data_IF_747045330702
#
_entry.id   IF_747045330702
#
_cell.length_a   1.000
_cell.length_b   1.000
_cell.length_c   1.000
_cell.angle_alpha   90.00
_cell.angle_beta   90.00
_cell.angle_gamma   90.00
#
_symmetry.space_group_name_H-M   'P 1'
#
loop_
_entity.id
_entity.type
_entity.pdbx_description
1 polymer ?
#
# COMPACT_ATOMS: atom_id res chain seq x y z
N UNK A 1 40.02 19.39 4.66
CA UNK A 1 38.61 18.90 4.30
C UNK A 1 38.27 18.46 5.72
N UNK A 2 37.47 19.22 6.32
CA UNK A 2 36.81 18.87 7.60
C UNK A 2 35.33 17.92 7.23
N UNK A 3 35.66 16.39 7.20
CA UNK A 3 34.29 15.21 7.04
C UNK A 3 33.47 16.03 8.04
N UNK A 4 32.28 15.91 7.61
CA UNK A 4 31.35 16.46 9.01
C UNK A 4 30.53 15.20 9.03
N UNK A 5 31.45 14.18 9.62
CA UNK A 5 31.06 13.27 10.11
C UNK A 5 29.79 13.05 11.12
N UNK A 6 28.70 12.13 10.86
CA UNK A 6 27.58 12.84 11.39
C UNK A 6 27.67 12.17 13.15
N UNK A 7 26.45 12.32 13.85
CA UNK A 7 26.38 11.93 15.34
C UNK A 7 25.68 10.77 15.09
N UNK A 8 25.93 9.49 15.87
CA UNK A 8 25.51 8.38 15.72
C UNK A 8 23.57 8.47 16.36
N UNK A 9 22.96 8.27 15.82
CA UNK A 9 21.13 7.73 16.15
C UNK A 9 21.18 7.00 17.15
N UNK A 10 20.49 7.80 18.77
CA UNK A 10 19.92 6.90 19.47
C UNK A 10 18.41 6.14 19.00
N UNK A 11 19.00 4.97 18.32
CA UNK A 11 17.69 4.01 18.10
C UNK A 11 18.76 2.63 18.92
N UNK A 12 17.25 1.82 19.53
CA UNK A 12 17.14 1.22 20.51
C UNK A 12 16.82 -0.32 19.66
N UNK A 13 17.78 -1.28 19.51
CA UNK A 13 16.30 -2.75 19.44
C UNK A 13 16.36 -3.54 20.38
N UNK A 14 15.17 -3.95 20.94
CA UNK A 14 15.21 -4.82 21.89
C UNK A 14 14.51 -6.07 22.50
N UNK A 15 15.32 -7.17 22.03
CA UNK A 15 14.82 -8.35 22.15
C UNK A 15 14.13 -8.80 23.76
N UNK A 16 12.99 -8.93 24.26
CA UNK A 16 12.73 -8.68 25.60
C UNK A 16 11.68 -10.68 25.12
N UNK A 17 11.28 -10.84 26.10
CA UNK A 17 10.26 -12.55 26.63
C UNK A 17 8.93 -11.30 27.63
N UNK A 18 8.11 -10.93 26.90
CA UNK A 18 6.82 -10.91 27.70
C UNK A 18 6.56 -11.54 28.87
N UNK A 19 5.23 -10.88 29.64
CA UNK A 19 4.87 -11.73 30.89
C UNK A 19 4.66 -13.32 30.48
N UNK A 20 3.80 -12.96 29.05
CA UNK A 20 2.98 -14.14 28.33
C UNK A 20 3.92 -15.01 27.58
N UNK A 21 5.36 -15.32 28.44
CA UNK A 21 6.68 -16.41 27.95
C UNK A 21 6.75 -15.59 26.10
N UNK A 22 5.92 -15.01 25.49
CA UNK A 22 6.37 -14.57 24.12
C UNK A 22 7.71 -13.24 23.79
N UNK A 23 8.63 -13.93 23.13
CA UNK A 23 9.08 -13.19 22.44
C UNK A 23 8.59 -11.78 21.83
N UNK A 24 9.17 -10.75 22.41
CA UNK A 24 8.58 -9.39 21.78
C UNK A 24 9.75 -8.59 21.19
N UNK A 25 9.83 -8.25 20.35
CA UNK A 25 10.62 -7.13 19.27
C UNK A 25 10.20 -5.47 19.71
N UNK A 26 10.79 -4.73 20.37
CA UNK A 26 10.42 -2.99 20.57
C UNK A 26 11.91 -2.41 19.60
N UNK A 27 11.53 -1.34 18.44
CA UNK A 27 12.61 -0.73 18.16
C UNK A 27 12.16 0.38 18.17
N UNK A 28 13.41 1.62 18.76
CA UNK A 28 13.17 3.08 18.64
C UNK A 28 13.97 3.49 17.79
N UNK A 29 13.23 3.74 16.73
CA UNK A 29 13.68 4.50 15.72
C UNK A 29 14.34 5.77 16.07
N UNK A 30 15.40 6.10 15.03
CA UNK A 30 16.05 8.19 15.08
C UNK A 30 16.28 8.01 13.41
N UNK A 31 15.51 8.76 12.72
CA UNK A 31 15.14 9.14 11.01
C UNK A 31 14.90 7.62 10.71
N UNK A 32 13.89 7.53 10.66
CA UNK A 32 12.72 6.65 9.50
C UNK A 32 13.12 5.15 9.38
N UNK A 33 14.50 4.78 10.75
CA UNK A 33 15.23 3.21 10.52
C UNK A 33 16.28 3.27 11.70
N UNK A 34 16.72 1.94 11.72
CA UNK A 34 17.54 1.69 13.27
C UNK A 34 19.14 1.69 12.96
N UNK A 35 20.04 1.90 13.33
CA UNK A 35 21.04 1.85 12.89
C UNK A 35 21.89 1.35 14.64
N UNK A 36 22.38 0.18 14.51
CA UNK A 36 23.85 -0.27 15.50
C UNK A 36 24.92 -0.74 15.43
N UNK A 37 25.71 -0.25 16.18
CA UNK A 37 27.32 -0.46 16.22
C UNK A 37 27.54 -1.95 16.50
N UNK A 38 28.52 -2.26 15.91
CA UNK A 38 28.57 -4.10 16.43
C UNK A 38 28.70 -4.36 17.74
N UNK A 39 28.61 -3.29 18.53
CA UNK A 39 28.84 -3.65 20.10
C UNK A 39 27.57 -3.66 20.78
N UNK A 40 26.54 -2.68 19.43
CA UNK A 40 25.09 -2.80 20.05
C UNK A 40 24.51 -4.65 19.66
N UNK A 41 24.78 -4.46 18.66
CA UNK A 41 24.32 -6.09 17.90
C UNK A 41 25.28 -7.11 18.59
N UNK A 42 26.21 -7.72 19.05
CA UNK A 42 26.72 -8.12 20.05
C UNK A 42 25.71 -8.56 21.49
N UNK A 43 26.00 -7.45 22.17
CA UNK A 43 24.54 -6.89 23.14
C UNK A 43 23.27 -8.11 22.93
N UNK A 44 22.96 -6.93 21.97
CA UNK A 44 21.45 -7.56 21.54
C UNK A 44 21.17 -9.46 21.54
N UNK A 45 21.91 -10.00 20.63
CA UNK A 45 22.32 -10.85 20.32
C UNK A 45 23.34 -12.00 21.42
N UNK A 46 23.61 -11.30 22.87
CA UNK A 46 24.76 -12.23 23.61
C UNK A 46 25.63 -13.02 22.78
N UNK A 47 26.18 -12.55 22.04
CA UNK A 47 27.42 -12.82 21.48
C UNK A 47 28.62 -12.23 21.19
N UNK A 48 29.79 -12.68 21.33
CA UNK A 48 31.29 -11.58 20.89
C UNK A 48 31.01 -10.96 20.01
N UNK A 49 31.51 -9.47 20.06
CA UNK A 49 32.00 -8.19 18.65
C UNK A 49 32.29 -9.29 17.30
N UNK A 50 33.49 -10.00 17.37
CA UNK A 50 33.97 -10.89 16.96
C UNK A 50 33.12 -11.90 16.05
N UNK A 51 32.31 -12.67 16.48
CA UNK A 51 31.18 -13.36 15.89
C UNK A 51 30.22 -12.33 15.01
N UNK A 52 29.86 -11.05 15.23
CA UNK A 52 29.52 -10.06 14.83
C UNK A 52 30.04 -9.76 13.34
N UNK A 53 31.05 -9.62 13.90
CA UNK A 53 32.46 -9.23 12.17
C UNK A 53 32.15 -10.03 11.34
N UNK A 54 32.23 -11.48 11.62
CA UNK A 54 32.49 -12.70 10.88
C UNK A 54 31.22 -13.19 10.14
N UNK A 55 29.96 -12.67 10.91
CA UNK A 55 28.80 -12.88 10.21
C UNK A 55 28.30 -11.60 9.31
N UNK A 56 28.65 -10.09 9.62
CA UNK A 56 28.84 -9.30 8.35
C UNK A 56 29.63 -9.33 7.42
N UNK A 57 30.45 -10.02 7.66
CA UNK A 57 31.42 -10.32 6.30
C UNK A 57 30.87 -11.66 5.59
N UNK A 58 30.40 -12.34 6.18
CA UNK A 58 29.81 -13.90 5.65
C UNK A 58 28.49 -12.93 4.55
N UNK A 59 27.82 -12.21 4.97
CA UNK A 59 26.07 -11.44 4.75
C UNK A 59 26.73 -10.56 3.42
N UNK A 60 28.16 -10.02 3.48
CA UNK A 60 28.89 -9.22 2.26
C UNK A 60 29.06 -10.41 0.95
N UNK A 61 29.51 -10.99 1.83
CA UNK A 61 30.26 -11.90 0.67
C UNK A 61 29.32 -13.14 0.11
N UNK A 62 28.35 -13.09 0.43
CA UNK A 62 26.80 -14.13 -0.29
C UNK A 62 26.41 -13.29 -0.99
N UNK A 63 26.48 -11.82 -1.20
CA UNK A 63 25.91 -10.99 -1.92
C UNK A 63 24.70 -10.44 -1.27
N UNK A 64 24.19 -10.84 -0.13
CA UNK A 64 22.38 -10.28 0.23
C UNK A 64 22.73 -8.98 0.20
N UNK A 65 23.66 -8.16 0.86
CA UNK A 65 23.29 -6.93 1.22
C UNK A 65 24.60 -6.32 0.46
N UNK A 66 24.27 -5.04 0.37
CA UNK A 66 25.62 -4.32 -0.22
C UNK A 66 26.17 -3.44 0.77
N UNK A 67 27.18 -3.49 0.93
CA UNK A 67 28.14 -2.70 1.94
C UNK A 67 27.94 -1.15 2.02
N UNK A 68 27.97 -1.00 1.04
CA UNK A 68 28.25 0.64 0.74
C UNK A 68 27.25 1.78 1.13
N UNK A 69 25.90 0.55 0.66
CA UNK A 69 24.17 1.28 1.13
C UNK A 69 23.85 1.29 3.07
N UNK A 70 24.62 -0.01 3.78
CA UNK A 70 23.97 -0.82 4.74
C UNK A 70 24.78 -0.47 5.95
N UNK A 71 26.16 0.14 5.78
CA UNK A 71 27.03 0.81 6.55
C UNK A 71 27.57 2.25 6.20
N UNK A 72 26.95 2.80 7.53
CA UNK A 72 27.60 4.26 7.96
C UNK A 72 28.77 4.26 8.85
N UNK A 73 29.80 5.60 9.13
CA UNK A 73 30.78 6.01 10.12
C UNK A 73 29.99 7.26 10.59
N UNK A 74 29.92 6.71 11.92
CA UNK A 74 29.60 8.18 12.76
C UNK A 74 30.08 8.04 14.22
N UNK A 75 30.50 9.39 14.03
CA UNK A 75 30.97 10.12 15.22
C UNK A 75 30.55 9.65 17.24
N UNK A 76 31.49 8.90 17.24
CA UNK A 76 30.76 8.72 19.19
C UNK A 76 32.00 9.45 19.47
N UNK A 77 31.39 10.39 21.11
CA UNK A 77 32.41 10.62 21.73
C UNK A 77 32.08 10.27 23.20
N UNK A 78 32.89 9.95 23.75
CA UNK A 78 32.94 8.87 24.75
C UNK A 78 33.95 9.81 25.72
N UNK A 79 33.64 9.75 27.55
CA UNK A 79 34.44 10.04 28.41
C UNK A 79 34.93 8.97 28.71
N UNK A 80 36.66 9.15 28.37
CA UNK A 80 37.50 7.74 29.24
C UNK A 80 38.57 8.48 29.96
N UNK A 81 38.50 8.10 31.71
CA UNK A 81 39.69 8.60 32.41
C UNK A 81 39.55 10.20 32.22
N UNK A 82 38.50 10.84 31.83
CA UNK A 82 38.67 12.39 32.46
C UNK A 82 38.77 13.16 30.99
N UNK A 83 39.00 12.56 30.13
CA UNK A 83 38.94 13.36 28.83
C UNK A 83 37.95 12.76 27.70
N UNK A 84 37.27 13.53 27.27
CA UNK A 84 36.62 13.24 25.41
C UNK A 84 37.29 12.69 25.00
N UNK A 85 37.24 11.47 24.14
CA UNK A 85 37.85 10.67 23.12
C UNK A 85 36.87 10.64 22.18
N UNK A 86 36.95 11.18 20.88
CA UNK A 86 35.94 11.18 19.46
C UNK A 86 36.68 10.14 19.22
N UNK A 87 35.81 8.46 18.94
CA UNK A 87 35.87 7.85 17.48
C UNK A 87 34.96 7.77 16.19
N UNK A 88 35.32 7.32 15.35
CA UNK A 88 34.77 7.06 14.01
C UNK A 88 34.18 5.33 14.49
N UNK A 89 32.83 5.33 14.32
CA UNK A 89 32.39 3.86 14.65
C UNK A 89 30.91 3.72 13.84
N UNK A 90 31.60 1.92 13.10
CA UNK A 90 30.72 1.64 11.87
C UNK A 90 29.54 1.54 12.82
N UNK A 91 28.43 2.04 12.14
CA UNK A 91 26.83 1.77 11.90
C UNK A 91 26.32 0.45 11.29
N UNK A 92 25.85 -0.36 11.25
CA UNK A 92 24.94 -1.16 10.32
C UNK A 92 23.22 -0.87 10.47
N UNK A 93 22.87 -0.81 9.27
CA UNK A 93 21.59 -0.75 8.98
C UNK A 93 20.64 -2.03 9.56
N UNK A 94 19.19 -1.70 9.85
CA UNK A 94 18.36 -2.77 10.02
C UNK A 94 18.38 -3.98 9.40
N UNK A 95 18.42 -3.93 7.80
CA UNK A 95 18.79 -4.95 7.20
C UNK A 95 19.55 -5.85 7.51
N UNK A 96 20.48 -5.48 8.22
CA UNK A 96 22.59 -6.32 8.48
C UNK A 96 22.22 -6.78 9.86
N UNK A 97 21.12 -6.04 11.12
CA UNK A 97 20.73 -6.84 12.67
C UNK A 97 19.96 -7.57 12.07
N UNK A 98 19.24 -7.48 10.73
CA UNK A 98 18.07 -8.86 11.14
C UNK A 98 18.94 -9.69 10.36
N UNK A 99 19.87 -9.88 9.45
CA UNK A 99 20.34 -11.01 8.75
C UNK A 99 21.45 -11.66 9.55
N UNK A 100 21.87 -10.48 10.28
CA UNK A 100 22.76 -11.16 11.59
C UNK A 100 22.15 -11.88 12.29
N UNK A 101 20.78 -11.51 12.69
CA UNK A 101 19.58 -12.20 13.45
C UNK A 101 19.70 -13.21 13.41
N UNK A 102 19.28 -13.81 11.72
CA UNK A 102 19.24 -15.34 11.52
C UNK A 102 20.55 -16.26 11.68
N UNK A 103 21.82 -15.52 11.33
CA UNK A 103 22.76 -16.24 11.26
C UNK A 103 23.57 -16.53 13.00
N UNK A 104 23.45 -15.77 14.16
CA UNK A 104 23.26 -15.99 15.03
C UNK A 104 23.43 -17.15 15.87
N UNK A 105 24.34 -17.79 16.35
CA UNK A 105 23.82 -18.82 17.20
C UNK A 105 23.79 -18.83 19.08
N UNK A 106 22.80 -18.03 19.36
CA UNK A 106 22.81 -18.00 20.79
C UNK A 106 21.41 -17.97 21.26
N UNK A 107 21.10 -18.49 22.44
CA UNK A 107 19.50 -17.99 22.71
C UNK A 107 18.88 -17.20 22.60
N UNK A 108 19.60 -15.59 22.11
CA UNK A 108 18.79 -14.50 22.11
C UNK A 108 18.65 -14.64 20.10
N UNK A 109 19.66 -15.46 19.58
CA UNK A 109 19.04 -15.38 18.36
C UNK A 109 18.21 -16.62 18.33
N UNK A 110 17.88 -17.88 18.72
CA UNK A 110 16.93 -18.37 18.79
C UNK A 110 15.61 -17.82 19.09
N UNK A 111 15.60 -17.10 19.95
CA UNK A 111 14.24 -16.36 20.23
C UNK A 111 13.82 -15.18 19.32
N UNK A 112 14.53 -14.64 18.32
CA UNK A 112 14.84 -13.96 17.38
C UNK A 112 14.31 -14.47 15.98
N UNK A 113 14.96 -15.48 15.92
CA UNK A 113 14.43 -16.60 14.57
C UNK A 113 12.81 -17.14 14.84
N UNK A 114 12.22 -18.05 16.33
CA UNK A 114 11.14 -17.90 16.45
C UNK A 114 9.89 -16.92 16.48
N UNK A 115 10.89 -15.74 16.87
CA UNK A 115 9.91 -14.44 16.85
C UNK A 115 9.47 -14.44 15.27
N UNK A 116 10.68 -14.33 14.81
CA UNK A 116 10.34 -14.32 13.02
C UNK A 116 9.96 -14.92 12.27
N UNK A 117 9.85 -16.22 12.71
CA UNK A 117 9.14 -17.34 12.26
C UNK A 117 7.46 -17.47 11.89
N UNK A 118 7.42 -17.05 13.24
CA UNK A 118 5.64 -16.72 13.98
C UNK A 118 5.29 -15.68 12.96
N UNK A 119 5.80 -14.49 12.86
CA UNK A 119 5.31 -13.55 11.82
C UNK A 119 5.01 -14.09 10.66
N UNK A 120 6.15 -14.09 10.26
CA UNK A 120 5.74 -14.64 8.44
C UNK A 120 5.15 -15.66 8.29
N UNK A 121 4.87 -16.98 9.14
CA UNK A 121 3.78 -17.77 9.57
C UNK A 121 2.38 -17.18 9.66
N UNK A 122 2.30 -16.11 10.42
CA UNK A 122 0.90 -15.29 10.26
C UNK A 122 0.48 -14.30 9.37
N UNK A 123 2.17 -14.10 8.55
CA UNK A 123 1.49 -13.41 6.96
C UNK A 123 0.75 -14.23 5.73
N UNK A 124 1.96 -15.45 6.58
CA UNK A 124 1.26 -16.76 5.23
C UNK A 124 0.26 -16.97 5.38
N UNK A 125 -0.55 -17.52 6.56
CA UNK A 125 -1.78 -17.54 6.75
C UNK A 125 -2.98 -16.49 6.53
N UNK A 126 -2.58 -15.26 7.45
CA UNK A 126 -3.98 -14.42 7.43
C UNK A 126 -3.20 -13.36 6.24
N UNK A 127 -2.34 -13.25 6.03
CA UNK A 127 -2.27 -11.83 4.73
C UNK A 127 -1.83 -10.51 4.92
N UNK A 128 -1.31 -10.68 6.26
CA UNK A 128 -0.92 -9.66 7.39
C UNK A 128 -0.21 -9.73 8.91
N UNK A 129 0.04 -9.06 8.96
CA UNK A 129 0.81 -9.01 10.37
C UNK A 129 0.85 -7.77 11.33
N UNK A 130 0.07 -7.61 12.17
CA UNK A 130 0.41 -6.08 13.45
C UNK A 130 0.81 -6.45 14.44
N UNK A 131 1.40 -5.07 15.68
CA UNK A 131 1.77 -4.99 16.17
C UNK A 131 0.26 -4.57 16.86
N UNK A 132 -0.82 -4.65 17.51
CA UNK A 132 -1.46 -4.39 17.76
C UNK A 132 -1.27 -3.33 19.34
N UNK A 133 -0.60 -3.72 19.70
CA UNK A 133 -0.01 -3.07 21.05
C UNK A 133 0.55 -1.90 21.39
N UNK A 134 1.62 -1.63 20.15
CA UNK A 134 1.79 -0.78 19.29
C UNK A 134 1.21 0.61 18.86
N UNK A 135 -0.04 0.01 17.96
CA UNK A 135 -1.12 0.63 17.47
C UNK A 135 -2.09 1.37 18.59
N UNK A 136 -2.10 0.81 19.81
CA UNK A 136 -2.95 0.95 20.24
C UNK A 136 -2.46 2.20 21.40
N UNK A 137 -0.84 2.05 21.83
CA UNK A 137 -0.19 2.98 22.84
C UNK A 137 0.77 3.58 21.50
N UNK A 138 -0.13 4.88 21.01
CA UNK A 138 0.63 5.47 20.27
C UNK A 138 1.79 6.32 20.88
N UNK A 139 3.46 6.58 20.46
CA UNK A 139 3.92 6.90 21.54
C UNK A 139 3.80 8.63 21.98
N UNK A 140 3.83 8.71 23.60
CA UNK A 140 3.28 10.04 24.30
C UNK A 140 4.63 11.07 24.19
N UNK A 141 4.88 11.83 23.50
CA UNK A 141 5.70 12.63 24.02
C UNK A 141 6.92 13.05 22.39
N UNK A 142 7.98 13.52 23.04
CA UNK A 142 9.27 13.08 22.29
C UNK A 142 9.49 12.06 21.51
N UNK A 143 9.10 10.81 21.69
CA UNK A 143 9.41 9.70 20.65
C UNK A 143 10.06 9.72 19.41
N UNK A 144 10.76 9.15 18.77
CA UNK A 144 11.30 9.09 17.72
C UNK A 144 10.73 8.82 16.87
N UNK A 145 9.69 7.58 17.10
CA UNK A 145 8.78 6.71 16.08
C UNK A 145 7.71 7.41 15.54
N UNK A 146 7.74 7.46 14.21
CA UNK A 146 6.61 7.82 13.32
C UNK A 146 5.25 6.49 13.73
N UNK A 147 4.39 7.55 14.15
CA UNK A 147 2.81 6.71 13.85
C UNK A 147 2.18 6.25 12.47
N UNK A 148 2.10 5.08 12.49
CA UNK A 148 2.11 4.72 10.69
C UNK A 148 0.02 4.13 10.98
N UNK A 149 -0.16 4.60 11.82
CA UNK A 149 -1.73 4.39 12.50
C UNK A 149 -3.08 4.69 11.43
N UNK A 150 -2.68 6.20 10.96
CA UNK A 150 -3.07 6.66 9.21
C UNK A 150 -2.99 5.84 8.58
N UNK A 151 -1.99 5.62 8.11
CA UNK A 151 -1.10 4.58 6.65
C UNK A 151 -2.10 3.50 7.17
N UNK A 152 -2.07 2.72 7.60
CA UNK A 152 -2.51 1.73 8.09
C UNK A 152 -4.75 1.83 8.02
N UNK A 153 -4.68 2.80 8.37
CA UNK A 153 -6.27 2.85 8.09
C UNK A 153 -6.57 3.15 6.77
N UNK A 154 -5.72 4.06 6.17
CA UNK A 154 -6.26 4.65 4.81
C UNK A 154 -5.85 3.41 3.83
N UNK A 155 -4.72 2.43 3.92
CA UNK A 155 -4.70 1.21 3.29
C UNK A 155 -5.99 0.22 3.25
N UNK A 156 -6.72 -0.23 4.94
CA UNK A 156 -7.92 -1.05 4.90
C UNK A 156 -8.58 -0.34 4.60
N UNK A 157 -8.65 0.70 4.43
CA UNK A 157 -10.30 2.00 3.50
C UNK A 157 -9.98 1.69 2.15
N UNK A 158 -8.78 1.68 1.47
CA UNK A 158 -8.82 1.22 0.39
C UNK A 158 -8.64 -0.37 -0.32
N UNK A 159 -8.04 -1.12 0.72
CA UNK A 159 -8.76 -2.73 0.82
C UNK A 159 -10.10 -2.84 0.66
N UNK A 160 -11.13 -2.31 1.67
CA UNK A 160 -12.78 -2.43 1.95
C UNK A 160 -13.29 -2.06 0.95
N UNK A 161 -12.80 -0.79 0.06
CA UNK A 161 -13.70 0.20 -0.84
C UNK A 161 -12.77 -0.41 -2.50
N UNK A 162 -12.17 -1.75 -2.57
CA UNK A 162 -12.00 -2.91 -3.90
C UNK A 162 -12.96 -3.09 -3.90
N UNK A 163 -13.63 -3.18 -5.28
CA UNK A 163 -14.76 -3.29 -5.87
C UNK A 163 -15.26 -4.99 -5.97
N UNK A 164 -14.37 -6.12 -5.60
CA UNK A 164 -14.18 -6.95 -5.27
C UNK A 164 -15.49 -7.03 -3.42
N UNK A 165 -14.60 -6.22 -2.63
CA UNK A 165 -14.97 -6.45 -1.18
C UNK A 165 -16.08 -5.50 -1.26
N UNK A 166 -16.37 -4.46 -1.44
CA UNK A 166 -17.34 -4.39 -1.56
C UNK A 166 -18.64 -4.84 -2.23
N UNK A 167 -18.28 -5.02 -3.55
CA UNK A 167 -19.37 -5.95 -4.27
C UNK A 167 -19.90 -7.52 -2.86
N UNK A 168 -18.76 -8.07 -2.12
CA UNK A 168 -18.93 -9.40 -1.54
C UNK A 168 -19.83 -8.60 -0.71
N UNK A 169 -19.52 -7.61 0.28
CA UNK A 169 -20.35 -7.17 1.26
C UNK A 169 -21.78 -6.71 1.33
N UNK A 170 -21.87 -5.46 0.06
CA UNK A 170 -22.94 -4.87 -0.28
C UNK A 170 -24.02 -6.41 -0.51
N UNK A 171 -23.19 -7.70 -0.95
CA UNK A 171 -24.06 -8.59 -1.53
C UNK A 171 -24.75 -9.53 0.08
N UNK A 172 -23.62 -9.85 1.12
CA UNK A 172 -23.96 -10.18 1.85
C UNK A 172 -25.48 -9.18 2.51
N UNK A 173 -24.84 -8.32 2.58
CA UNK A 173 -26.05 -7.22 3.68
C UNK A 173 -27.55 -7.15 2.37
N UNK A 174 -27.38 -7.06 1.42
CA UNK A 174 -28.37 -7.48 0.71
C UNK A 174 -29.29 -8.22 0.41
N UNK A 175 -28.35 -9.97 0.60
CA UNK A 175 -29.07 -11.09 0.61
C UNK A 175 -30.19 -11.20 1.26
N UNK A 176 -29.75 -10.42 2.79
CA UNK A 176 -30.63 -10.21 3.67
C UNK A 176 -31.78 -9.57 3.23
N UNK A 177 -32.35 -9.13 2.25
CA UNK A 177 -33.44 -8.37 1.74
C UNK A 177 -34.79 -9.29 1.21
N UNK A 178 -35.88 -8.98 1.97
CA UNK A 178 -36.57 -9.97 1.45
C UNK A 178 -37.10 -10.67 0.25
N UNK A 179 -36.52 -9.84 -1.17
CA UNK A 179 -36.71 -9.67 -2.04
C UNK A 179 -35.62 -9.61 -2.98
N UNK A 180 -34.55 -10.29 -2.15
CA UNK A 180 -33.61 -10.30 -3.07
C UNK A 180 -33.32 -11.89 -3.96
N UNK A 181 -33.03 -11.46 -5.10
CA UNK A 181 -32.97 -12.72 -6.37
C UNK A 181 -31.60 -12.42 -7.14
N UNK A 182 -30.53 -13.10 -7.13
CA UNK A 182 -29.48 -13.07 -7.76
C UNK A 182 -29.51 -12.62 -9.36
N UNK A 183 -30.11 -13.37 -10.33
CA UNK A 183 -30.40 -13.70 -11.41
C UNK A 183 -31.83 -12.15 -11.80
N UNK A 184 -32.09 -11.46 -11.06
CA UNK A 184 -33.35 -10.71 -11.47
C UNK A 184 -32.92 -9.93 -12.04
N UNK A 185 -33.54 -9.33 -13.18
CA UNK A 185 -33.01 -7.97 -13.88
C UNK A 185 -33.35 -6.60 -12.61
N UNK A 186 -33.99 -6.55 -11.93
CA UNK A 186 -34.69 -5.47 -10.69
C UNK A 186 -33.24 -5.44 -10.17
N UNK A 187 -32.33 -6.82 -9.61
CA UNK A 187 -31.40 -6.65 -8.18
C UNK A 187 -30.18 -6.02 -9.26
N UNK A 188 -30.00 -6.59 -10.71
CA UNK A 188 -28.72 -5.89 -11.25
C UNK A 188 -29.15 -4.26 -11.46
N UNK A 189 -30.67 -3.69 -11.96
CA UNK A 189 -30.80 -2.49 -11.43
C UNK A 189 -30.89 -1.11 -10.18
N UNK A 190 -30.95 -2.09 -10.04
CA UNK A 190 -30.54 -1.87 -8.53
C UNK A 190 -29.23 -1.75 -8.13
N UNK A 191 -28.24 -2.04 -8.27
CA UNK A 191 -26.97 -2.38 -8.05
C UNK A 191 -26.28 -1.11 -9.03
N UNK A 192 -26.66 -0.84 -9.92
CA UNK A 192 -25.94 -0.05 -11.17
C UNK A 192 -26.47 1.56 -10.57
N UNK A 193 -28.37 1.34 -10.12
CA UNK A 193 -28.52 2.40 -9.37
C UNK A 193 -27.08 2.87 -8.28
N UNK A 194 -27.48 2.42 -7.06
CA UNK A 194 -26.48 2.12 -6.09
C UNK A 194 -24.67 2.61 -6.32
N UNK A 195 -24.66 2.03 -7.63
CA UNK A 195 -22.97 2.48 -7.97
C UNK A 195 -23.38 3.52 -8.44
N UNK A 196 -24.00 4.21 -9.31
CA UNK A 196 -24.41 5.41 -9.80
C UNK A 196 -24.13 7.27 -8.97
N UNK A 197 -24.91 6.52 -8.04
CA UNK A 197 -25.36 7.56 -6.89
C UNK A 197 -24.11 7.66 -6.01
N UNK A 198 -23.46 6.86 -5.58
CA UNK A 198 -22.07 6.81 -4.85
C UNK A 198 -20.97 7.39 -5.78
N UNK A 199 -20.65 7.30 -7.37
CA UNK A 199 -20.64 7.94 -7.75
C UNK A 199 -20.44 9.26 -8.39
N UNK A 200 -21.37 9.65 -8.01
CA UNK A 200 -22.00 11.48 -8.51
C UNK A 200 -22.19 11.71 -7.10
N UNK A 201 -21.45 11.10 -6.13
CA UNK A 201 -21.73 11.81 -4.59
C UNK A 201 -19.95 12.24 -4.31
N UNK A 202 -19.39 11.63 -5.25
CA UNK A 202 -17.55 12.00 -5.04
C UNK A 202 -17.81 12.86 -6.48
N UNK A 203 -17.97 12.99 -7.52
CA UNK A 203 -17.94 13.23 -8.82
C UNK A 203 -18.91 13.83 -9.83
N UNK A 204 -20.23 14.40 -8.57
CA UNK A 204 -21.30 15.35 -9.89
C UNK A 204 -21.31 14.60 -11.14
N UNK A 205 -20.91 13.53 -11.47
CA UNK A 205 -20.89 12.10 -12.71
C UNK A 205 -21.53 11.02 -12.38
N UNK A 206 -22.62 10.66 -13.44
CA UNK A 206 -22.83 9.26 -13.04
C UNK A 206 -21.56 8.05 -13.81
N UNK A 207 -21.16 7.12 -13.47
CA UNK A 207 -20.30 6.12 -13.79
C UNK A 207 -20.12 6.23 -15.81
N UNK A 208 -21.25 6.31 -16.41
CA UNK A 208 -21.04 6.64 -17.98
C UNK A 208 -20.92 8.26 -18.17
N UNK A 209 -21.17 9.15 -17.68
CA UNK A 209 -20.82 10.32 -17.67
C UNK A 209 -19.63 10.80 -17.38
N UNK A 210 -18.74 10.10 -15.88
CA UNK A 210 -17.71 10.25 -16.28
C UNK A 210 -16.29 9.90 -16.99
N UNK A 211 -17.05 8.58 -17.67
CA UNK A 211 -16.16 7.92 -18.59
C UNK A 211 -16.27 8.60 -19.71
N UNK A 212 -17.63 9.04 -20.21
CA UNK A 212 -17.73 9.51 -21.50
C UNK A 212 -17.06 11.26 -21.46
N UNK A 213 -16.91 11.44 -19.87
CA UNK A 213 -16.21 13.02 -19.74
C UNK A 213 -14.54 12.81 -19.69
N UNK A 214 -13.93 12.03 -19.49
CA UNK A 214 -12.59 11.73 -19.31
C UNK A 214 -12.08 10.75 -19.96
N UNK A 215 -12.47 9.96 -20.93
CA UNK A 215 -11.68 9.47 -22.19
C UNK A 215 -11.41 10.50 -23.44
N UNK A 216 -10.10 10.57 -23.41
CA UNK A 216 -8.92 10.59 -24.41
C UNK A 216 -7.90 10.33 -25.23
N UNK A 217 -7.73 9.81 -26.48
CA UNK A 217 -6.91 8.91 -26.76
C UNK A 217 -5.60 10.22 -26.61
N UNK A 218 -5.90 10.97 -26.64
CA UNK A 218 -4.28 12.24 -26.79
C UNK A 218 -3.55 12.34 -25.29
N UNK A 219 -4.33 11.88 -24.17
CA UNK A 219 -3.70 12.12 -23.20
C UNK A 219 -2.60 10.89 -22.57
N UNK A 220 -2.12 11.32 -21.90
CA UNK A 220 -1.11 9.62 -21.16
C UNK A 220 -2.08 8.39 -20.83
N UNK A 221 -1.96 7.34 -21.32
CA UNK A 221 -3.22 6.17 -20.89
C UNK A 221 -4.30 6.67 -21.25
N UNK A 222 -4.65 7.45 -21.96
CA UNK A 222 -6.19 7.92 -22.40
C UNK A 222 -6.86 8.26 -21.19
N UNK A 223 -6.09 9.13 -20.58
CA UNK A 223 -6.75 9.92 -18.74
C UNK A 223 -7.10 8.69 -18.17
N UNK A 224 -6.79 7.59 -18.14
CA UNK A 224 -6.72 6.46 -17.03
C UNK A 224 -5.95 7.06 -15.95
N UNK A 225 -6.19 6.89 -14.43
CA UNK A 225 -5.67 7.23 -13.37
C UNK A 225 -5.21 5.76 -12.95
N UNK A 226 -5.73 4.84 -13.23
CA UNK A 226 -5.56 3.44 -12.62
C UNK A 226 -6.15 1.97 -13.88
N UNK A 227 -4.90 1.48 -13.67
CA UNK A 227 -5.74 0.42 -14.35
C UNK A 227 -4.91 -1.15 -14.06
N UNK A 228 -4.65 -2.22 -14.56
CA UNK A 228 -4.18 -3.68 -14.05
C UNK A 228 -3.20 -3.73 -15.18
N UNK A 229 -2.66 -4.30 -14.88
CA UNK A 229 -1.07 -4.52 -15.82
C UNK A 229 0.00 -3.69 -16.20
N UNK A 230 1.09 -3.79 -17.68
CA UNK A 230 2.22 -2.85 -17.59
C UNK A 230 1.20 -1.37 -19.03
N UNK A 231 0.09 -2.47 -19.34
CA UNK A 231 -0.49 -1.54 -20.47
C UNK A 231 -2.08 -1.34 -20.44
N UNK A 232 -2.79 -0.16 -20.66
CA UNK A 232 -3.95 -0.16 -21.42
C UNK A 232 -4.75 -1.51 -21.91
N UNK A 233 -5.67 -1.81 -21.43
CA UNK A 233 -6.52 -2.66 -22.14
C UNK A 233 -8.17 -2.21 -22.64
N UNK A 234 -8.60 -2.58 -23.45
CA UNK A 234 -9.77 -2.37 -24.18
C UNK A 234 -10.88 -2.50 -23.15
N UNK A 235 -10.69 -3.40 -22.06
CA UNK A 235 -11.55 -3.59 -20.79
C UNK A 235 -11.38 -2.52 -20.11
N UNK A 236 -10.39 -1.70 -19.81
CA UNK A 236 -9.66 -1.05 -18.62
C UNK A 236 -11.10 0.75 -18.90
N UNK A 237 -10.97 0.80 -20.18
CA UNK A 237 -11.81 2.14 -20.77
C UNK A 237 -12.85 2.33 -20.56
N UNK A 238 -13.56 0.77 -20.33
CA UNK A 238 -15.41 1.16 -20.22
C UNK A 238 -15.47 1.07 -18.49
N UNK A 239 -14.08 1.05 -17.37
CA UNK A 239 -14.48 0.67 -16.14
C UNK A 239 -14.29 2.67 -15.48
N UNK A 240 -15.51 3.27 -14.89
CA UNK A 240 -15.51 4.43 -14.61
C UNK A 240 -14.55 4.69 -13.30
N UNK A 241 -14.21 3.62 -12.39
CA UNK A 241 -13.17 3.81 -10.97
C UNK A 241 -11.68 4.06 -12.08
N UNK A 242 -11.14 3.88 -12.72
CA UNK A 242 -10.08 4.06 -13.39
C UNK A 242 -9.76 5.38 -13.97
N UNK A 243 -10.87 6.06 -14.18
CA UNK A 243 -10.77 7.66 -14.28
C UNK A 243 -10.91 8.78 -13.23
N UNK A 244 -11.32 7.84 -11.76
CA UNK A 244 -11.19 9.08 -10.79
C UNK A 244 -10.32 9.73 -10.40
N UNK A 245 -10.05 10.57 -9.97
CA UNK A 245 -8.59 11.22 -9.70
C UNK A 245 -8.55 10.68 -7.95
N UNK A 246 -7.11 11.21 -7.46
CA UNK A 246 -6.42 10.56 -6.49
C UNK A 246 -7.86 11.28 -4.95
N UNK A 247 -7.86 12.45 -5.01
CA UNK A 247 -8.79 12.61 -4.03
C UNK A 247 -10.45 12.14 -3.93
N UNK A 248 -11.18 11.88 -5.43
CA UNK A 248 -12.32 11.43 -5.72
C UNK A 248 -12.27 9.92 -5.15
N UNK A 249 -11.41 9.49 -5.60
CA UNK A 249 -11.14 7.77 -4.80
C UNK A 249 -11.06 7.54 -3.31
N UNK A 250 -10.21 8.57 -2.65
CA UNK A 250 -10.46 8.97 -1.18
C UNK A 250 -11.62 9.22 -0.69
N UNK A 251 -12.33 10.18 -1.36
CA UNK A 251 -13.78 10.54 -1.14
C UNK A 251 -14.67 9.34 -1.28
N UNK A 252 -14.81 8.51 -2.40
CA UNK A 252 -16.00 7.46 -2.89
C UNK A 252 -15.75 5.94 -2.01
N UNK A 253 -14.15 6.40 -1.76
CA UNK A 253 -13.93 4.37 -0.31
C UNK A 253 -14.45 5.43 0.59
N UNK A 254 -14.28 6.85 0.96
CA UNK A 254 -14.92 7.09 3.02
C UNK A 254 -16.84 6.90 2.73
N UNK A 255 -16.90 7.02 1.94
CA UNK A 255 -18.80 7.10 1.71
C UNK A 255 -18.69 5.83 1.57
N UNK A 256 -18.30 4.75 0.54
CA UNK A 256 -18.33 3.23 0.90
C UNK A 256 -18.49 2.86 2.12
N UNK A 257 -17.08 2.71 2.57
CA UNK A 257 -16.59 2.25 3.66
C UNK A 257 -18.18 3.22 4.86
N UNK A 258 -18.68 4.13 4.97
CA UNK A 258 -19.51 4.58 6.41
C UNK A 258 -21.00 3.64 5.74
N UNK A 259 -21.36 4.16 4.46
CA UNK A 259 -22.92 3.55 3.76
C UNK A 259 -22.59 1.91 4.45
N UNK A 260 -21.74 1.34 4.38
CA UNK A 260 -21.47 -0.17 4.59
C UNK A 260 -21.24 -0.45 6.06
N UNK A 261 -20.72 -0.01 6.63
CA UNK A 261 -21.21 -0.16 8.61
C UNK A 261 -22.48 0.63 9.01
N UNK A 262 -22.91 1.66 8.14
CA UNK A 262 -24.42 1.49 8.25
C UNK A 262 -25.52 0.84 8.23
N UNK A 263 -25.22 0.29 6.40
CA UNK A 263 -26.22 -1.06 6.30
C UNK A 263 -26.15 -1.99 7.37
N UNK A 264 -24.53 -3.09 7.26
CA UNK A 264 -24.48 -3.96 8.47
C UNK A 264 -25.26 -3.61 9.35
N UNK A 265 -25.00 -2.65 10.62
CA UNK A 265 -25.65 -2.10 11.64
C UNK A 265 -27.73 -2.24 11.47
N UNK A 266 -27.58 -1.43 10.19
CA UNK A 266 -29.37 -1.72 10.12
C UNK A 266 -30.22 -3.12 9.43
N UNK A 267 -28.90 -4.19 8.84
CA UNK A 267 -29.44 -5.37 9.09
C UNK A 267 -29.10 -6.28 10.26
N UNK A 268 -28.19 -5.49 10.60
CA UNK A 268 -27.98 -7.06 12.38
C UNK A 268 -29.21 -6.52 13.15
N UNK A 269 -29.92 -5.38 12.84
CA UNK A 269 -30.76 -4.74 13.49
C UNK A 269 -32.25 -5.61 13.61
N UNK A 270 -32.29 -6.43 12.59
CA UNK A 270 -33.27 -7.74 12.40
C UNK A 270 -34.94 -6.93 11.82
N UNK A 271 -34.52 -5.80 10.99
CA UNK A 271 -35.19 -5.36 9.93
C UNK A 271 -35.55 -5.76 8.90
N UNK A 272 -36.77 -6.55 8.53
CA UNK A 272 -36.81 -6.77 6.89
C UNK A 272 -36.85 -5.40 6.12
N UNK A 273 -36.18 -5.81 4.93
CA UNK A 273 -36.11 -4.22 4.40
C UNK A 273 -36.05 -4.65 2.56
N UNK A 274 -36.66 -4.49 2.34
CA UNK A 274 -36.39 -4.42 0.82
C UNK A 274 -35.32 -3.56 -0.25
N UNK A 275 -35.27 -4.23 -1.39
CA UNK A 275 -34.00 -3.39 -2.16
C UNK A 275 -34.61 -1.91 -2.35
N UNK A 276 -35.61 -1.76 -2.41
CA UNK A 276 -36.53 -0.35 -2.70
C UNK A 276 -36.10 0.42 -1.55
N UNK A 277 -36.12 -0.02 -0.52
CA UNK A 277 -36.12 0.59 0.72
C UNK A 277 -34.35 0.56 0.90
N UNK A 278 -33.71 -0.12 0.59
CA UNK A 278 -32.16 0.45 0.75
C UNK A 278 -31.30 1.23 -0.07
N UNK A 279 -32.45 1.55 -1.51
CA UNK A 279 -31.92 3.03 -2.17
C UNK A 279 -32.69 4.19 -1.45
N UNK A 280 -33.71 4.05 -1.11
CA UNK A 280 -34.37 5.06 -0.12
C UNK A 280 -33.01 5.70 1.16
N UNK A 281 -32.95 4.45 2.21
CA UNK A 281 -31.21 4.74 2.63
C UNK A 281 -30.58 5.09 2.40
N UNK A 282 -30.24 5.03 1.07
CA UNK A 282 -28.51 5.62 0.32
C UNK A 282 -28.84 6.94 0.40
N UNK A 283 -30.60 7.14 -0.12
CA UNK A 283 -30.22 8.57 -0.67
C UNK A 283 -30.30 9.85 0.33
N UNK A 284 -31.46 8.97 1.76
CA UNK A 284 -31.05 9.63 3.23
C UNK A 284 -29.64 9.89 3.83
N UNK A 285 -29.12 8.76 3.58
CA UNK A 285 -27.27 8.73 4.47
C UNK A 285 -26.57 9.65 3.34
N UNK A 286 -26.58 9.90 1.87
CA UNK A 286 -25.83 10.90 1.09
C UNK A 286 -26.73 12.37 1.54
N UNK A 287 -27.83 12.83 2.17
CA UNK A 287 -28.34 13.52 1.91
C UNK A 287 -27.80 14.08 3.55
N UNK A 288 -27.63 12.96 4.51
CA UNK A 288 -27.30 13.54 5.96
C UNK A 288 -26.16 13.99 5.97
N UNK A 289 -25.25 13.43 5.42
CA UNK A 289 -23.76 13.61 5.27
C UNK A 289 -23.16 14.99 4.10
N UNK A 290 -24.51 15.89 3.81
CA UNK A 290 -24.00 17.18 3.30
C UNK A 290 -23.74 16.31 1.68
N UNK A 291 -24.26 15.70 0.78
CA UNK A 291 -23.70 15.06 0.15
C UNK A 291 -24.60 14.93 -1.23
N UNK A 292 -24.49 15.53 -2.24
CA UNK A 292 -25.37 15.32 -3.26
C UNK A 292 -25.59 13.96 -4.27
N UNK A 293 -26.92 13.90 -3.93
CA UNK A 293 -27.70 12.91 -4.54
C UNK A 293 -28.22 12.78 -6.18
N UNK A 294 -27.97 11.94 -6.45
CA UNK A 294 -28.12 11.77 -8.16
C UNK A 294 -30.08 11.65 -8.09
N UNK A 295 -30.46 12.55 -9.00
CA UNK A 295 -31.46 12.85 -8.96
C UNK A 295 -31.41 11.81 -10.68
N UNK A 296 -32.68 10.93 -10.73
CA UNK A 296 -32.74 10.40 -11.98
C UNK A 296 -31.79 9.37 -12.77
N UNK A 297 -31.75 9.05 -13.85
CA UNK A 297 -30.36 8.31 -14.37
C UNK A 297 -29.39 8.64 -14.97
N UNK A 298 -29.05 10.46 -15.16
CA UNK A 298 -27.95 11.03 -15.74
C UNK A 298 -27.94 11.20 -17.14
N UNK A 299 -27.49 11.90 -17.82
CA UNK A 299 -27.70 12.07 -19.37
C UNK A 299 -27.01 11.43 -20.06
N UNK A 300 -25.97 10.43 -19.90
CA UNK A 300 -25.09 9.18 -20.81
C UNK A 300 -25.75 7.94 -20.45
N UNK A 301 -25.96 7.77 -21.78
CA UNK A 301 -26.09 5.95 -21.57
C UNK A 301 -24.92 5.42 -21.06
N UNK A 302 -24.99 4.14 -20.69
CA UNK A 302 -23.90 3.07 -20.43
C UNK A 302 -23.51 3.20 -21.59
N UNK A 303 -23.94 2.63 -22.84
CA UNK A 303 -23.62 2.29 -24.12
C UNK A 303 -22.74 3.14 -25.01
N UNK A 304 -23.39 4.56 -25.19
CA UNK A 304 -22.80 5.28 -25.13
C UNK A 304 -21.73 5.98 -24.86
N UNK A 305 -21.31 5.50 -23.47
CA UNK A 305 -20.17 5.82 -23.16
C UNK A 305 -19.28 4.80 -23.38
N UNK A 306 -19.35 3.91 -23.40
CA UNK A 306 -18.51 2.34 -23.42
C UNK A 306 -18.31 2.67 -25.40
N UNK A 307 -19.23 2.80 -26.07
CA UNK A 307 -18.33 2.98 -27.47
C UNK A 307 -17.51 3.92 -27.42
N UNK A 308 -17.94 5.78 -26.70
CA UNK A 308 -16.72 6.50 -27.24
C UNK A 308 -15.75 5.94 -26.69
N UNK A 309 -15.21 5.35 -25.39
CA UNK A 309 -14.50 4.70 -24.86
C UNK A 309 -13.65 3.88 -25.43
N UNK A 310 -14.02 2.77 -26.41
CA UNK A 310 -13.83 1.84 -27.26
C UNK A 310 -13.18 2.50 -28.66
N UNK A 311 -13.91 3.58 -29.06
CA UNK A 311 -13.59 3.97 -30.20
C UNK A 311 -11.85 5.24 -29.98
N UNK A 312 -12.10 5.64 -28.60
CA UNK A 312 -10.70 6.37 -28.17
C UNK A 312 -9.85 5.86 -28.30
N UNK A 313 -10.23 4.35 -27.45
CA UNK A 313 -8.83 3.43 -27.58
C UNK A 313 -8.48 2.84 -28.53
N UNK A 314 -9.47 2.40 -29.95
CA UNK A 314 -8.55 2.12 -31.08
C UNK A 314 -7.93 3.59 -31.77
N UNK A 315 -8.18 4.65 -31.37
CA UNK A 315 -7.20 5.69 -31.46
C UNK A 315 -5.68 5.96 -31.15
N UNK A 316 -5.91 5.58 -29.76
CA UNK A 316 -4.79 5.28 -29.10
C UNK A 316 -3.58 4.34 -29.09
N UNK A 317 -4.29 3.03 -29.29
CA UNK A 317 -3.54 2.08 -29.67
C UNK A 317 -2.91 2.15 -31.05
N UNK A 318 -3.83 2.53 -31.93
CA UNK A 318 -3.02 2.96 -33.52
C UNK A 318 -1.87 3.95 -33.22
N UNK A 319 -1.73 5.18 -32.36
CA UNK A 319 -1.17 5.98 -31.56
C UNK A 319 0.30 5.09 -31.33
N UNK A 320 0.08 4.05 -29.94
CA UNK A 320 0.74 4.04 -29.65
C UNK A 320 1.62 2.77 -30.25
N UNK A 321 0.91 1.98 -31.45
CA UNK A 321 1.56 1.28 -32.03
C UNK A 321 2.76 2.10 -33.09
N UNK A 322 2.31 2.85 -33.63
CA UNK A 322 3.41 4.08 -34.29
C UNK A 322 4.33 4.38 -33.78
N UNK A 323 4.26 4.96 -32.64
CA UNK A 323 5.26 5.10 -31.57
C UNK A 323 6.76 3.96 -31.42
N UNK A 324 5.73 3.07 -30.92
CA UNK A 324 6.62 1.67 -30.86
C UNK A 324 7.49 1.24 -32.23
N UNK A 325 7.01 1.46 -33.46
CA UNK A 325 7.66 0.95 -34.78
C UNK A 325 8.55 1.95 -34.28
N UNK A 326 7.98 3.20 -34.43
CA UNK A 326 9.45 4.64 -34.73
C UNK A 326 10.29 4.26 -33.69
N UNK A 327 10.42 3.94 -32.29
CA UNK A 327 11.16 4.00 -31.52
C UNK A 327 12.21 2.28 -32.00
N UNK A 328 11.42 1.09 -32.44
CA UNK A 328 12.02 0.12 -32.81
C UNK A 328 12.93 0.24 -34.15
N UNK A 329 12.69 0.99 -34.99
CA UNK A 329 13.34 1.60 -36.36
C UNK A 329 14.47 2.28 -36.05
N UNK A 330 14.24 3.11 -34.68
CA UNK A 330 15.54 4.04 -34.57
C UNK A 330 16.37 3.03 -33.59
N UNK A 331 16.15 1.99 -32.40
CA UNK A 331 16.79 1.11 -32.06
C UNK A 331 17.39 0.03 -33.04
N UNK A 332 17.06 -0.50 -34.16
CA UNK A 332 18.05 -1.12 -35.25
C UNK A 332 18.98 -0.21 -35.74
N UNK A 333 18.31 0.59 -36.50
CA UNK A 333 19.79 1.83 -36.77
C UNK A 333 20.60 1.56 -35.99
N UNK A 334 20.38 1.92 -34.68
CA UNK A 334 21.30 2.46 -33.05
C UNK A 334 22.55 1.11 -33.62
N UNK A 335 21.62 -0.32 -33.87
CA UNK A 335 22.22 -1.28 -33.63
C UNK A 335 23.33 -1.74 -34.51
N UNK A 336 22.45 -1.58 -35.72
CA UNK A 336 23.50 -1.47 -37.53
C UNK A 336 24.65 -0.89 -37.32
N UNK A 337 24.69 0.91 -36.70
CA UNK A 337 25.87 1.67 -36.71
C UNK A 337 27.06 1.08 -35.67
N UNK A 338 26.22 0.52 -34.57
CA UNK A 338 27.16 -0.32 -33.88
C UNK A 338 28.08 -0.89 -33.98
N UNK A 339 27.21 -2.19 -34.77
CA UNK A 339 27.71 -3.12 -35.42
C UNK A 339 29.04 -2.83 -36.11
N UNK A 340 28.53 -1.93 -37.30
CA UNK A 340 29.63 -1.47 -38.37
C UNK A 340 30.73 0.07 -38.21
N UNK A 341 30.88 -0.24 -36.78
CA UNK A 341 31.60 0.93 -36.05
C UNK A 341 32.72 0.06 -35.21
N UNK A 342 32.27 -1.71 -34.91
CA UNK A 342 33.38 -2.71 -34.81
C UNK A 342 34.24 -4.08 -35.36
N UNK A 343 33.52 -3.61 -36.64
CA UNK A 343 34.53 -4.25 -38.06
C UNK A 343 35.15 -2.93 -38.68
N UNK A 344 35.73 -1.68 -37.34
CA UNK A 344 36.66 -1.24 -38.47
C UNK A 344 37.70 -0.75 -36.99
#
# INVERSE_FOLDING_TARGET
MTDNIPQAPHGEFVLFTSGDGKTRVECRFESDTLWLSQAAMADLYQVSSQAITQHIKTVYSEGELEQNSTCKDYLQVQLEGGREVKRNIRHYSLPVILAVGYRVRSTRGTQFRQWATRLLQEYLIKGFVMDDERLKNPPVGHSAVPDYFDEMLERIRDIRASERRVYLRVKEIFTMAADYEPSNQETNRFFQTIQNKLHYACTHMTAAELIASRVDASKPDMGLTSYKGDEVRKTDVTIAKNYLREDEIKELNRIVNMWLDFAEDQALRRKQVFLQDWADKLDQFLSFNDRDVLSGAGKISKKDADDKARLEFDRFAQQRRRLKEAEGALANIAALKAILKKDK
#
